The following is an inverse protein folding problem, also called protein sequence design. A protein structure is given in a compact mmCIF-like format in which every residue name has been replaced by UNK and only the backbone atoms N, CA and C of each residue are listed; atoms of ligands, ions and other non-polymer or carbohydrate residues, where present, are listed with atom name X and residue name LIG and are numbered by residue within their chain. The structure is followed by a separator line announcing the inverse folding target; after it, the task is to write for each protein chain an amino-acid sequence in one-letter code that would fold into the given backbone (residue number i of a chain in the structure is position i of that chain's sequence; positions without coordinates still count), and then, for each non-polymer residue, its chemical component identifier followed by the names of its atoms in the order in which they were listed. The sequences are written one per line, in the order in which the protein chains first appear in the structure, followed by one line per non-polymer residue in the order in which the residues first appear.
data_IF_414629839637
#
_entry.id   IF_414629839637
#
_cell.length_a   1.000
_cell.length_b   1.000
_cell.length_c   1.000
_cell.angle_alpha   90.00
_cell.angle_beta   90.00
_cell.angle_gamma   90.00
#
_symmetry.space_group_name_H-M   'P 1'
#
loop_
_entity.id
_entity.type
_entity.pdbx_description
1 polymer ?
#
# COMPACT_ATOMS: atom_id res chain seq x y z
N UNK A 1 -6.18 -4.84 15.41
CA UNK A 1 -5.52 -3.91 14.53
C UNK A 1 -6.32 -2.67 14.94
N UNK A 2 -5.50 -1.41 15.12
CA UNK A 2 -5.60 -0.41 15.82
C UNK A 2 -5.47 1.07 13.89
N UNK A 3 -6.53 1.21 13.17
CA UNK A 3 -6.34 2.01 12.28
C UNK A 3 -6.37 3.26 12.12
N UNK A 4 -5.87 4.34 11.51
CA UNK A 4 -6.30 5.57 10.66
C UNK A 4 -6.06 5.75 9.79
N UNK A 5 -7.00 6.44 8.77
CA UNK A 5 -6.68 6.90 7.68
C UNK A 5 -6.95 8.45 7.05
N UNK A 6 -5.94 8.63 6.79
CA UNK A 6 -5.38 10.07 6.02
C UNK A 6 -5.65 10.63 4.78
N UNK A 7 -6.61 10.90 4.23
CA UNK A 7 -6.58 11.12 2.19
C UNK A 7 -6.00 12.46 2.01
N UNK A 8 -4.55 12.19 1.48
CA UNK A 8 -3.66 13.60 1.53
C UNK A 8 -3.79 13.83 0.43
N UNK A 9 -2.86 14.92 -0.08
CA UNK A 9 -2.70 15.98 -1.62
C UNK A 9 -3.92 16.07 -2.16
N UNK A 10 -3.36 16.34 -3.55
CA UNK A 10 -4.74 16.89 -4.10
C UNK A 10 -4.90 15.43 -4.56
N UNK A 11 -4.59 14.38 -5.28
CA UNK A 11 -5.41 12.96 -5.32
C UNK A 11 -6.07 12.14 -4.31
N UNK A 12 -5.85 13.00 -3.54
CA UNK A 12 -6.60 12.08 -2.35
C UNK A 12 -6.34 10.61 -1.78
N UNK A 13 -4.67 10.07 -1.87
CA UNK A 13 -4.03 9.46 -1.82
C UNK A 13 -4.29 8.47 -0.08
N UNK A 14 -4.60 7.75 0.16
CA UNK A 14 -5.39 7.14 1.73
C UNK A 14 -3.73 6.89 2.01
N UNK A 15 -3.29 7.46 3.09
CA UNK A 15 -2.32 7.30 4.09
C UNK A 15 -2.70 6.53 5.12
N UNK A 16 -1.96 4.84 5.34
CA UNK A 16 -3.10 4.61 6.77
C UNK A 16 -1.66 4.15 7.56
N UNK A 17 -2.05 4.73 8.70
CA UNK A 17 -1.64 4.61 10.05
C UNK A 17 -1.93 3.53 11.03
N UNK A 18 -1.22 2.21 11.12
CA UNK A 18 -1.55 1.01 11.87
C UNK A 18 -0.40 0.64 13.01
N UNK A 19 -1.40 -0.14 13.42
CA UNK A 19 -0.68 -0.66 15.07
C UNK A 19 -1.05 -1.90 16.05
N UNK A 20 -0.70 -2.61 16.40
CA UNK A 20 -1.45 -3.79 17.45
C UNK A 20 -1.52 -3.05 18.23
N UNK A 21 -2.71 -3.52 19.15
CA UNK A 21 -3.50 -2.90 20.33
C UNK A 21 -2.51 -3.25 21.43
N UNK A 22 -2.13 -2.08 22.44
CA UNK A 22 -0.69 -2.04 23.07
C UNK A 22 0.50 -1.99 22.96
N UNK A 23 0.63 -1.43 21.74
CA UNK A 23 2.00 -1.18 20.72
C UNK A 23 2.49 0.24 20.91
N UNK A 24 3.58 0.51 21.30
CA UNK A 24 4.05 1.81 21.68
C UNK A 24 4.40 2.13 20.18
N UNK A 25 4.37 1.45 19.03
CA UNK A 25 4.80 1.59 18.04
C UNK A 25 4.11 1.85 16.96
N UNK A 26 4.16 2.19 15.85
CA UNK A 26 2.83 2.27 14.50
C UNK A 26 3.54 2.42 13.45
N UNK A 27 3.29 2.23 12.07
CA UNK A 27 3.32 2.25 10.85
C UNK A 27 2.69 2.40 9.74
N UNK A 28 3.46 3.62 9.01
CA UNK A 28 2.55 4.56 7.66
C UNK A 28 2.88 3.34 6.69
N UNK A 29 1.33 3.66 5.68
CA UNK A 29 1.51 2.77 4.38
C UNK A 29 1.29 4.02 3.74
N UNK A 30 1.99 4.33 2.31
CA UNK A 30 1.95 5.19 1.18
C UNK A 30 1.77 6.84 2.21
N UNK A 31 2.19 7.15 2.62
CA UNK A 31 2.56 8.65 3.34
C UNK A 31 2.74 9.47 2.26
N UNK A 32 1.94 9.88 0.99
CA UNK A 32 2.60 10.60 0.14
C UNK A 32 2.83 11.87 -0.24
N UNK A 33 2.13 12.63 0.92
CA UNK A 33 1.76 13.84 0.40
C UNK A 33 1.96 14.02 2.37
N UNK A 34 2.14 15.62 2.96
CA UNK A 34 1.40 16.59 4.00
C UNK A 34 2.19 15.42 5.46
N UNK A 35 4.01 15.47 5.21
CA UNK A 35 4.59 15.15 6.14
C UNK A 35 4.43 15.41 7.64
N UNK A 36 4.52 16.86 7.81
CA UNK A 36 4.02 17.57 8.88
C UNK A 36 3.08 16.93 9.90
N UNK A 37 1.68 16.96 8.83
CA UNK A 37 0.31 16.41 9.45
C UNK A 37 0.89 15.13 9.99
N UNK A 38 1.15 13.97 8.65
CA UNK A 38 1.71 12.56 9.64
C UNK A 38 1.86 12.59 10.33
N UNK A 39 3.38 13.08 10.81
CA UNK A 39 4.04 12.97 12.10
C UNK A 39 3.11 13.98 13.36
N UNK A 40 2.69 14.98 12.86
CA UNK A 40 1.97 15.14 13.74
C UNK A 40 0.91 14.27 15.03
N UNK A 41 0.16 13.60 13.88
CA UNK A 41 -1.02 12.27 14.40
C UNK A 41 -0.34 11.14 14.88
N UNK A 42 1.01 11.31 14.21
CA UNK A 42 1.88 10.43 15.40
C UNK A 42 2.19 10.40 16.55
N UNK A 43 2.65 11.85 17.00
CA UNK A 43 2.65 12.25 18.29
C UNK A 43 1.44 12.08 18.99
N UNK A 44 0.23 12.58 18.53
CA UNK A 44 -0.71 12.81 18.96
C UNK A 44 -1.12 11.42 19.87
N UNK A 45 -1.33 10.01 18.58
CA UNK A 45 -0.91 9.06 19.46
C UNK A 45 -0.18 8.29 19.97
N UNK A 46 0.64 9.45 20.36
CA UNK A 46 1.74 8.93 21.43
C UNK A 46 2.61 7.72 21.02
N UNK A 47 2.60 7.62 19.72
CA UNK A 47 3.66 6.44 18.89
C UNK A 47 5.19 6.80 18.87
N UNK A 48 5.59 5.61 18.49
CA UNK A 48 7.16 6.46 17.55
C UNK A 48 6.59 5.46 16.30
N UNK A 49 6.92 5.84 15.41
CA UNK A 49 7.18 5.09 14.09
C UNK A 49 8.07 4.46 13.41
N UNK A 50 7.91 3.16 13.55
CA UNK A 50 9.25 1.75 13.18
C UNK A 50 8.73 2.13 12.11
N UNK A 51 8.13 1.78 11.26
CA UNK A 51 8.67 1.62 9.50
C UNK A 51 7.80 2.45 8.77
N UNK A 52 7.58 3.00 7.48
CA UNK A 52 6.82 3.13 6.43
C UNK A 52 7.00 1.67 5.43
N UNK A 53 5.48 1.50 5.09
CA UNK A 53 5.54 0.67 3.84
C UNK A 53 4.80 1.40 2.69
N UNK A 54 6.06 1.28 1.72
CA UNK A 54 5.31 1.65 0.22
C UNK A 54 4.47 0.21 -0.70
N UNK A 55 3.10 0.61 -0.55
CA UNK A 55 2.75 -0.73 -2.20
C UNK A 55 2.90 0.13 -3.37
N UNK A 56 4.19 0.51 -3.87
CA UNK A 56 4.46 0.83 -5.11
C UNK A 56 5.08 2.84 -5.09
N UNK A 57 5.85 3.15 -5.98
CA UNK A 57 6.66 4.25 -6.47
C UNK A 57 5.78 4.92 -6.68
N UNK A 58 4.88 5.53 -7.16
CA UNK A 58 4.57 6.66 -7.78
C UNK A 58 4.80 7.85 -6.22
N UNK A 59 4.37 9.12 -7.33
CA UNK A 59 5.04 10.44 -6.62
C UNK A 59 4.03 10.67 -5.35
N UNK A 60 2.60 10.26 -5.16
CA UNK A 60 1.41 10.32 -4.59
C UNK A 60 1.92 9.42 -3.35
N UNK A 61 2.49 8.48 -3.67
CA UNK A 61 2.48 7.43 -2.69
C UNK A 61 3.94 7.59 -1.61
N UNK A 62 4.78 8.48 -2.44
CA UNK A 62 6.23 8.49 -1.83
C UNK A 62 6.81 9.88 -1.27
N UNK A 63 5.75 10.97 -1.53
CA UNK A 63 6.31 12.48 -1.75
C UNK A 63 6.50 12.85 -0.49
N UNK A 64 5.92 12.17 0.81
CA UNK A 64 6.41 12.23 2.02
C UNK A 64 7.14 11.68 2.96
N UNK A 65 7.77 10.99 2.20
CA UNK A 65 8.51 9.73 2.88
C UNK A 65 9.66 9.90 2.85
N UNK A 66 10.36 10.73 2.53
CA UNK A 66 11.91 11.61 2.89
C UNK A 66 11.81 12.14 4.21
N UNK A 67 10.74 13.33 3.91
CA UNK A 67 11.19 14.47 5.40
C UNK A 67 10.35 13.55 6.30
N UNK A 68 9.85 12.59 6.21
CA UNK A 68 9.09 11.44 7.57
C UNK A 68 10.75 10.54 8.03
N UNK A 69 10.91 9.89 6.65
CA UNK A 69 12.30 9.09 7.58
C UNK A 69 12.99 10.03 8.36
N UNK A 70 13.50 11.32 7.44
CA UNK A 70 15.08 11.90 7.66
C UNK A 70 14.72 12.65 9.25
N UNK A 71 13.69 12.75 9.88
CA UNK A 71 12.95 13.00 11.30
C UNK A 71 12.88 12.32 12.24
N UNK A 72 12.28 11.12 11.63
CA UNK A 72 11.93 9.81 12.42
C UNK A 72 13.00 9.07 12.98
N UNK A 73 14.09 8.46 11.62
CA UNK A 73 14.90 7.47 11.65
C UNK A 73 14.39 6.57 11.00
N UNK A 74 13.03 6.24 10.82
CA UNK A 74 12.28 5.03 10.46
C UNK A 74 12.97 4.00 9.36
N UNK A 75 12.55 2.92 8.98
CA UNK A 75 12.75 1.81 8.19
C UNK A 75 11.76 2.52 7.09
N UNK A 76 11.90 2.19 6.40
CA UNK A 76 11.64 2.43 4.24
C UNK A 76 11.15 1.00 3.52
N UNK A 77 10.35 0.48 3.39
CA UNK A 77 10.15 -0.67 2.92
C UNK A 77 9.92 -0.29 1.53
N UNK A 78 9.86 -1.12 0.64
CA UNK A 78 9.87 -0.69 -1.24
C UNK A 78 9.92 -2.33 -1.48
N UNK A 79 8.94 -3.01 -2.88
CA UNK A 79 9.41 -3.96 -3.65
C UNK A 79 10.52 -3.42 -4.24
N UNK A 80 11.90 -4.46 -4.62
CA UNK A 80 12.47 -4.65 -5.10
C UNK A 80 12.31 -4.46 -6.56
N UNK A 81 11.52 -5.19 -7.39
CA UNK A 81 11.00 -5.05 -8.78
C UNK A 81 10.37 -3.43 -8.96
N UNK A 82 10.28 -2.80 -7.76
CA UNK A 82 9.81 -1.75 -8.49
C UNK A 82 10.98 -0.29 -8.76
N UNK A 83 12.31 -1.15 -8.11
CA UNK A 83 13.77 -0.36 -8.27
C UNK A 83 13.96 -0.57 -9.67
N UNK A 84 13.73 -1.80 -10.13
CA UNK A 84 14.37 -1.81 -11.50
C UNK A 84 13.67 -0.74 -12.75
N UNK A 85 12.24 -0.23 -12.34
CA UNK A 85 11.92 1.03 -13.35
C UNK A 85 12.55 2.48 -13.95
N UNK A 86 12.38 2.77 -14.74
CA UNK A 86 12.76 3.88 -15.20
C UNK A 86 12.76 4.84 -14.22
N UNK A 87 13.40 6.05 -13.24
CA UNK A 87 12.72 6.56 -12.18
C UNK A 87 11.59 7.80 -12.46
N UNK A 88 11.63 8.17 -14.03
CA UNK A 88 10.65 9.01 -14.35
C UNK A 88 9.19 9.82 -13.09
N UNK A 89 8.72 8.24 -12.50
CA UNK A 89 7.59 8.93 -11.68
C UNK A 89 8.30 8.72 -10.18
N UNK A 90 9.02 8.36 -9.90
CA UNK A 90 9.82 7.97 -8.19
C UNK A 90 11.14 8.35 -8.05
N UNK A 91 11.22 10.13 -8.79
CA UNK A 91 12.54 10.92 -8.93
C UNK A 91 11.69 11.27 -6.95
N UNK A 92 13.07 10.94 -6.22
CA UNK A 92 13.47 11.12 -5.12
C UNK A 92 12.63 10.04 -3.84
N UNK A 93 12.56 8.90 -4.61
CA UNK A 93 12.27 7.50 -4.13
C UNK A 93 13.16 7.49 -2.69
N UNK A 94 12.89 7.56 -1.12
CA UNK A 94 13.86 7.02 -0.46
C UNK A 94 13.34 5.82 -0.07
N UNK A 95 14.23 4.86 0.24
CA UNK A 95 14.19 3.63 1.04
C UNK A 95 15.22 2.97 1.45
N UNK A 96 15.50 2.13 2.98
CA UNK A 96 15.82 1.74 3.48
C UNK A 96 16.07 -0.05 3.65
N UNK A 97 15.01 -0.70 3.06
CA UNK A 97 14.98 -2.18 2.97
C UNK A 97 13.97 -2.68 1.77
N UNK A 98 14.17 -3.64 1.30
CA UNK A 98 13.45 -4.14 0.04
C UNK A 98 12.45 -5.60 0.45
N UNK A 99 11.34 -5.52 -0.03
CA UNK A 99 10.90 -6.79 -0.42
C UNK A 99 10.96 -7.25 -1.20
N UNK A 100 9.69 -8.68 -1.16
CA UNK A 100 9.23 -9.28 -2.30
C UNK A 100 8.32 -10.40 -1.74
N UNK A 101 7.93 -11.25 -2.79
CA UNK A 101 6.63 -12.14 -2.66
C UNK A 101 6.98 -12.46 -1.43
N UNK A 102 5.84 -12.92 -0.93
CA UNK A 102 5.91 -13.97 0.30
C UNK A 102 6.52 -13.51 1.55
N UNK A 103 7.30 -12.55 1.52
CA UNK A 103 8.07 -11.90 2.74
C UNK A 103 7.00 -11.69 3.84
N UNK A 104 6.94 -12.02 5.46
CA UNK A 104 6.55 -11.63 6.28
C UNK A 104 7.45 -10.67 7.45
N UNK A 105 6.69 -9.30 7.83
CA UNK A 105 6.98 -8.37 8.85
C UNK A 105 6.31 -8.61 9.20
N UNK A 106 7.34 -8.26 10.67
CA UNK A 106 6.80 -7.97 12.23
C UNK A 106 7.15 -6.91 12.29
N UNK A 107 6.13 -5.92 12.55
CA UNK A 107 6.43 -4.30 12.50
C UNK A 107 4.56 -3.69 13.23
N UNK A 108 5.58 -3.03 14.36
CA UNK A 108 4.43 -2.44 15.63
C UNK A 108 3.31 -3.19 16.02
N UNK A 109 3.90 -4.45 16.38
CA UNK A 109 3.09 -5.50 16.74
C UNK A 109 2.41 -6.18 15.95
N UNK A 110 2.41 -5.87 14.63
CA UNK A 110 1.45 -6.85 13.30
C UNK A 110 2.42 -7.23 12.85
N UNK A 111 1.78 -8.68 12.29
CA UNK A 111 2.45 -9.46 11.30
C UNK A 111 1.91 -9.27 9.77
N UNK A 112 2.48 -8.54 8.79
CA UNK A 112 2.13 -8.67 7.59
C UNK A 112 2.32 -9.72 6.79
N UNK A 113 2.01 -9.99 5.54
CA UNK A 113 2.57 -10.72 4.56
C UNK A 113 2.21 -9.59 3.23
N UNK A 114 3.83 -9.84 2.76
CA UNK A 114 4.04 -9.28 1.18
C UNK A 114 3.32 -9.91 0.09
N UNK A 115 2.49 -9.57 -0.49
CA UNK A 115 1.85 -9.99 -1.86
C UNK A 115 2.19 -9.32 -3.32
N UNK A 116 2.71 -9.65 -3.68
CA UNK A 116 3.63 -9.06 -4.98
C UNK A 116 1.99 -9.43 -6.21
N UNK A 117 1.96 -8.15 -6.71
CA UNK A 117 0.57 -7.53 -7.32
C UNK A 117 0.71 -6.68 -8.53
N UNK A 118 1.68 -7.19 -9.74
CA UNK A 118 2.32 -6.34 -10.43
C UNK A 118 1.07 -5.81 -11.37
N UNK A 119 0.87 -4.48 -11.89
CA UNK A 119 0.42 -4.57 -12.94
C UNK A 119 -0.08 -2.83 -13.49
N UNK A 120 -0.18 -2.35 -12.01
CA UNK A 120 -0.29 -0.50 -11.77
C UNK A 120 0.90 -0.14 -12.23
N UNK A 121 2.39 -0.70 -11.26
CA UNK A 121 3.69 -0.70 -12.07
C UNK A 121 4.12 -2.14 -11.73
N UNK A 122 5.41 -2.33 -12.00
CA UNK A 122 6.00 -3.72 -11.78
C UNK A 122 5.89 -4.26 -10.87
N UNK A 123 6.34 -3.34 -9.51
CA UNK A 123 6.37 -3.42 -8.18
C UNK A 123 5.56 -3.44 -7.34
N UNK A 124 4.19 -3.23 -7.77
CA UNK A 124 3.36 -3.19 -6.34
C UNK A 124 3.23 -4.56 -6.01
N UNK A 125 3.05 -3.90 -4.78
CA UNK A 125 2.82 -4.94 -3.32
C UNK A 125 1.56 -4.57 -2.68
N UNK A 126 0.57 -5.54 -2.22
CA UNK A 126 -0.35 -5.85 -1.65
C UNK A 126 0.52 -6.50 -0.24
N UNK A 127 -0.51 -5.75 1.20
CA UNK A 127 -0.02 -6.17 2.55
C UNK A 127 -1.21 -6.33 2.96
N UNK A 128 -1.14 -8.03 3.47
CA UNK A 128 -1.96 -8.59 4.11
C UNK A 128 -1.83 -8.48 5.63
N UNK A 129 -2.63 -7.93 6.50
CA UNK A 129 -2.34 -8.35 8.28
C UNK A 129 -4.04 -9.01 8.77
N UNK A 130 -3.69 -10.03 9.19
CA UNK A 130 -4.76 -10.61 9.39
C UNK A 130 -6.06 -10.45 8.34
N UNK A 131 -7.11 -9.46 8.53
CA UNK A 131 -8.20 -9.44 7.81
C UNK A 131 -8.48 -8.74 6.96
N UNK A 132 -6.97 -7.92 7.05
CA UNK A 132 -7.25 -6.63 6.25
C UNK A 132 -5.90 -6.64 5.16
N UNK A 133 -6.49 -6.29 3.86
CA UNK A 133 -5.33 -6.49 2.47
C UNK A 133 -5.44 -4.40 2.25
N UNK A 134 -3.95 -4.09 2.65
CA UNK A 134 -3.41 -3.10 2.16
C UNK A 134 -3.63 -3.31 0.60
N UNK A 135 -4.12 -2.29 -0.46
CA UNK A 135 -4.39 -2.92 -1.79
C UNK A 135 -3.61 -1.79 -2.30
N UNK A 136 -3.38 -0.73 -2.03
CA UNK A 136 -2.59 0.44 -3.00
C UNK A 136 -2.94 0.36 -4.02
N UNK A 137 -2.58 0.46 -5.40
CA UNK A 137 -3.09 0.59 -6.78
C UNK A 137 -3.44 -0.54 -7.54
N UNK A 138 -3.53 -1.86 -6.74
CA UNK A 138 -4.30 -2.65 -7.50
C UNK A 138 -5.41 -3.20 -7.48
N UNK A 139 -5.76 -2.92 -6.16
CA UNK A 139 -7.84 -3.31 -6.28
C UNK A 139 -8.14 -2.26 -5.54
N UNK A 140 -9.20 -1.58 -6.34
CA UNK A 140 -9.80 -0.41 -5.88
C UNK A 140 -12.06 -0.98 -5.56
N UNK A 141 -12.96 -0.36 -5.00
CA UNK A 141 -13.58 -0.60 -5.26
C UNK A 141 -14.64 -0.17 -6.39
N UNK A 142 -14.92 -1.43 -6.84
CA UNK A 142 -15.51 -1.61 -8.19
C UNK A 142 -14.79 -1.72 -9.00
N UNK A 143 -13.34 -1.47 -9.22
CA UNK A 143 -12.06 -1.02 -10.71
C UNK A 143 -11.22 -1.60 -9.68
N UNK A 144 -9.65 -1.26 -10.49
CA UNK A 144 -8.25 -1.37 -10.03
C UNK A 144 -7.44 -0.24 -10.89
N UNK A 145 -6.14 -0.52 -10.45
CA UNK A 145 -5.45 0.47 -10.66
C UNK A 145 -4.79 0.64 -12.43
N UNK A 146 -4.64 1.94 -12.37
CA UNK A 146 -5.00 1.96 -14.33
C UNK A 146 -3.23 1.31 -14.92
N UNK A 147 -3.34 1.30 -16.30
CA UNK A 147 -2.02 0.00 -16.57
C UNK A 147 -1.26 1.03 -17.56
N UNK A 148 -1.99 2.08 -18.15
CA UNK A 148 -1.82 2.31 -19.17
C UNK A 148 -0.57 4.00 -18.82
N UNK A 149 0.17 3.85 -17.57
CA UNK A 149 1.67 4.61 -17.47
C UNK A 149 2.84 3.76 -17.68
N UNK A 150 3.77 4.26 -17.58
CA UNK A 150 4.96 3.82 -17.98
C UNK A 150 5.09 2.26 -16.96
N UNK A 151 5.55 1.34 -17.50
CA UNK A 151 5.59 -0.09 -16.76
C UNK A 151 4.63 -0.61 -16.69
N UNK A 152 3.13 -0.04 -16.24
CA UNK A 152 1.76 -0.44 -16.18
C UNK A 152 1.48 -1.87 -17.68
N UNK A 153 0.93 -3.13 -16.97
CA UNK A 153 0.23 -4.17 -17.75
C UNK A 153 -0.89 -4.84 -17.26
N UNK A 154 -1.57 -4.66 -18.59
CA UNK A 154 -3.38 -5.15 -17.98
C UNK A 154 -3.42 -6.29 -17.80
N UNK A 155 -2.75 -7.29 -18.80
CA UNK A 155 -2.80 -8.83 -18.02
C UNK A 155 -1.69 -8.82 -16.78
N UNK A 156 -0.80 -8.29 -16.50
CA UNK A 156 -0.42 -8.72 -15.07
C UNK A 156 -1.40 -8.17 -13.83
N UNK A 157 -2.15 -7.08 -13.88
CA UNK A 157 -3.01 -6.80 -13.21
C UNK A 157 -3.63 -7.47 -13.16
N UNK A 158 -4.44 -8.04 -14.05
CA UNK A 158 -5.90 -9.17 -14.48
C UNK A 158 -5.26 -10.42 -13.63
N UNK A 159 -4.21 -10.82 -13.44
CA UNK A 159 -3.22 -11.96 -13.11
C UNK A 159 -3.45 -11.94 -11.35
N UNK A 160 -2.46 -10.23 -11.46
CA UNK A 160 -3.18 -9.68 -9.86
C UNK A 160 -4.24 -9.60 -8.92
N UNK A 161 -5.43 -9.76 -9.81
CA UNK A 161 -6.41 -9.42 -9.14
C UNK A 161 -7.05 -10.97 -8.95
N UNK A 162 -7.18 -11.81 -9.95
CA UNK A 162 -7.60 -13.33 -10.04
C UNK A 162 -6.71 -14.14 -8.81
N UNK A 163 -5.16 -13.93 -8.49
CA UNK A 163 -4.67 -13.96 -7.03
C UNK A 163 -5.50 -13.58 -6.18
N UNK A 164 -5.90 -12.14 -5.80
CA UNK A 164 -6.72 -11.49 -4.86
C UNK A 164 -7.75 -11.98 -4.66
N UNK A 165 -8.65 -12.47 -5.58
CA UNK A 165 -10.17 -13.43 -5.70
C UNK A 165 -9.88 -14.46 -4.84
N UNK A 166 -8.98 -15.29 -5.16
CA UNK A 166 -8.34 -16.22 -5.07
C UNK A 166 -7.72 -16.86 -3.20
N UNK A 167 -7.58 -15.26 -2.32
CA UNK A 167 -7.57 -15.70 -0.58
C UNK A 167 -8.80 -16.12 -0.05
N UNK A 168 -8.30 -16.58 0.58
CA UNK A 168 -9.52 -16.98 2.01
C UNK A 168 -10.06 -16.18 2.61
N UNK A 169 -11.38 -16.28 2.91
CA UNK A 169 -12.01 -15.02 4.06
C UNK A 169 -12.50 -13.65 3.31
N UNK A 170 -13.67 -13.24 3.51
CA UNK A 170 -13.59 -11.50 3.38
C UNK A 170 -13.06 -10.75 4.17
N UNK A 171 -12.46 -10.60 3.52
CA UNK A 171 -10.70 -9.61 3.67
C UNK A 171 -11.86 -7.56 3.80
N UNK A 172 -11.46 -7.23 4.17
CA UNK A 172 -11.53 -5.42 4.32
C UNK A 172 -9.73 -5.20 3.83
N UNK A 173 -10.74 -4.54 2.45
CA UNK A 173 -9.84 -3.44 1.62
C UNK A 173 -9.72 -2.76 1.65
N UNK A 174 -8.41 -2.35 2.09
CA UNK A 174 -8.17 -0.75 2.01
C UNK A 174 -7.18 -0.34 0.72
N UNK A 175 -7.74 0.53 -0.36
CA UNK A 175 -7.09 0.95 -1.76
C UNK A 175 -6.32 2.15 -0.94
N UNK A 176 -5.16 2.33 -2.52
CA UNK A 176 -4.59 3.49 -2.28
C UNK A 176 -5.54 5.01 -2.56
N UNK A 177 -6.59 4.68 -3.27
CA UNK A 177 -7.81 5.39 -3.56
C UNK A 177 -8.85 4.92 -3.34
N UNK A 178 -9.59 6.60 -2.82
CA UNK A 178 -11.31 6.05 -2.93
C UNK A 178 -11.64 5.46 -1.54
N UNK A 179 -12.55 5.01 -1.76
CA UNK A 179 -13.38 3.96 -0.20
C UNK A 179 -12.64 2.67 -0.18
N UNK A 180 -12.66 2.50 1.08
CA UNK A 180 -12.42 1.02 1.31
C UNK A 180 -14.23 0.00 0.81
N UNK A 181 -13.77 -1.41 0.77
CA UNK A 181 -14.35 -2.25 0.35
C UNK A 181 -14.27 -3.31 1.12
N UNK A 182 -14.65 -4.58 1.04
CA UNK A 182 -14.45 -6.12 1.21
C UNK A 182 -14.33 -6.76 -0.22
N UNK A 183 -13.25 -7.65 0.35
CA UNK A 183 -13.10 -8.83 -0.84
C UNK A 183 -14.34 -9.46 -1.69
N UNK A 184 -15.59 -10.11 -1.01
CA UNK A 184 -16.70 -10.50 -1.31
C UNK A 184 -16.98 -9.47 -1.62
N UNK A 185 -17.79 -8.68 -1.43
CA UNK A 185 -17.90 -7.50 -2.56
C UNK A 185 -17.42 -7.32 -3.98
N UNK A 186 -15.68 -7.07 -4.17
CA UNK A 186 -15.36 -7.09 -4.99
C UNK A 186 -15.53 -8.25 -6.08
N UNK A 187 -15.27 -9.58 -5.45
CA UNK A 187 -15.59 -10.81 -6.35
C UNK A 187 -16.67 -10.89 -6.71
N UNK A 188 -17.35 -10.06 -6.33
CA UNK A 188 -19.27 -10.10 -6.94
C UNK A 188 -19.68 -9.42 -8.44
N UNK A 189 -19.09 -8.05 -7.80
CA UNK A 189 -19.62 -6.64 -8.32
C UNK A 189 -18.16 -6.43 -9.15
N UNK A 190 -16.99 -6.35 -8.68
CA UNK A 190 -15.55 -5.82 -9.45
C UNK A 190 -15.80 -6.32 -10.86
N UNK A 191 -16.37 -5.58 -12.00
CA UNK A 191 -15.98 -6.11 -12.87
C UNK A 191 -14.29 -7.11 -13.63
N UNK A 192 -12.93 -6.26 -13.12
CA UNK A 192 -11.40 -6.79 -13.17
C UNK A 192 -11.72 -7.81 -12.51
N UNK A 193 -12.53 -8.52 -11.81
CA UNK A 193 -11.96 -9.79 -10.68
C UNK A 193 -13.03 -11.15 -11.48
N UNK A 194 -13.89 -10.70 -12.65
CA UNK A 194 -14.47 -11.75 -12.91
C UNK A 194 -13.99 -12.36 -13.90
N UNK A 195 -14.03 -13.58 -14.27
CA UNK A 195 -13.33 -14.57 -15.47
C UNK A 195 -13.90 -14.16 -16.77
N UNK A 196 -14.61 -13.15 -17.08
CA UNK A 196 -15.17 -12.76 -18.07
C UNK A 196 -15.06 -11.15 -18.46
N UNK A 197 -13.94 -11.45 -18.99
CA UNK A 197 -13.50 -9.85 -19.40
C UNK A 197 -12.10 -9.80 -20.31
N UNK A 198 -12.46 -9.69 -21.91
CA UNK A 198 -11.67 -9.58 -22.99
C UNK A 198 -11.18 -10.67 -23.53
#
# INVERSE_FOLDING_TARGET
MELKTFPIGSLQTNCYMAWAEGSEKCILIDPGYEPELLLEQVRLQRKTLEAILLTHGHFDHVGGVKPIAAETGCKVYICAEELKQPLRYSDGLHYTHTVAEGDVLHLAGLTLQVLHTPGHTPGCVCYLCGDTLFSGDTLFAGTCGRTDLPGGDFKAIQASLQRLAALEGDLKVLPGHGMASSLDIERRYNPYMQERIW
#
